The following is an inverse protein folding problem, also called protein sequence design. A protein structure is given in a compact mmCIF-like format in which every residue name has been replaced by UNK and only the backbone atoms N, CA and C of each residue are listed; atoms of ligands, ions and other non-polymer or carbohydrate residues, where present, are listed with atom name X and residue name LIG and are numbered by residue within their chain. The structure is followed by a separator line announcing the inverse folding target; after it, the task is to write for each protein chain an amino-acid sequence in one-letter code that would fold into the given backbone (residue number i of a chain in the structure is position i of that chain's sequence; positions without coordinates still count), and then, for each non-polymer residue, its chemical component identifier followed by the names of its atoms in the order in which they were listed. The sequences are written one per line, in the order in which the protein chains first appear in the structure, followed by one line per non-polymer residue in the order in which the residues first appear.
data_IF_231117647563
#
_entry.id   IF_231117647563
#
_cell.length_a   1.000
_cell.length_b   1.000
_cell.length_c   1.000
_cell.angle_alpha   90.00
_cell.angle_beta   90.00
_cell.angle_gamma   90.00
#
_symmetry.space_group_name_H-M   'P 1'
#
loop_
_entity.id
_entity.type
_entity.pdbx_description
1 polymer ?
#
# COMPACT_ATOMS: atom_id res chain seq x y z
N UNK A 1 -8.03 -2.27 16.30
CA UNK A 1 -7.25 -2.11 15.24
C UNK A 1 -8.79 -2.43 13.97
N UNK A 2 -8.33 -2.20 12.98
CA UNK A 2 -9.05 -2.01 11.74
C UNK A 2 -8.33 -2.64 11.14
N UNK A 3 -9.71 -3.39 9.93
CA UNK A 3 -8.91 -4.34 8.84
C UNK A 3 -7.40 -3.29 8.05
N UNK A 4 -7.74 -2.23 7.97
CA UNK A 4 -6.61 -1.33 6.77
C UNK A 4 -5.40 -1.16 7.95
N UNK A 5 -5.68 -1.23 8.78
CA UNK A 5 -4.53 -1.41 10.48
C UNK A 5 -3.55 -2.53 9.86
N UNK A 6 -4.24 -3.78 10.08
CA UNK A 6 -3.52 -4.85 9.80
C UNK A 6 -3.36 -4.96 8.63
N UNK A 7 -3.69 -4.22 7.50
CA UNK A 7 -3.34 -4.00 6.29
C UNK A 7 -1.94 -3.51 5.78
N UNK A 8 -1.52 -2.29 6.53
CA UNK A 8 -0.52 -1.61 6.77
C UNK A 8 1.04 -2.60 7.58
N UNK A 9 0.07 -3.01 8.65
CA UNK A 9 1.51 -3.65 9.26
C UNK A 9 1.77 -4.84 7.99
N UNK A 10 1.13 -5.41 7.41
CA UNK A 10 1.41 -6.45 6.69
C UNK A 10 2.47 -5.65 5.84
N UNK A 11 2.02 -4.50 5.15
CA UNK A 11 2.76 -3.91 4.34
C UNK A 11 4.48 -3.53 4.83
N UNK A 12 4.26 -3.22 5.98
CA UNK A 12 5.37 -2.66 6.61
C UNK A 12 6.73 -3.69 7.33
N UNK A 13 5.84 -5.21 7.42
CA UNK A 13 6.46 -6.39 7.22
C UNK A 13 7.43 -7.01 6.02
N UNK A 14 6.60 -6.89 5.52
CA UNK A 14 6.78 -6.89 3.96
C UNK A 14 8.59 -6.40 3.39
N UNK A 15 7.91 -4.72 3.90
CA UNK A 15 9.23 -3.50 3.85
C UNK A 15 10.39 -4.40 4.74
N UNK A 16 10.32 -4.82 6.13
CA UNK A 16 11.59 -5.21 6.40
C UNK A 16 12.13 -6.81 6.16
N UNK A 17 11.57 -7.48 5.31
CA UNK A 17 12.02 -8.79 4.86
C UNK A 17 12.32 -8.24 3.33
N UNK A 18 12.09 -7.09 2.82
CA UNK A 18 12.74 -6.39 1.50
C UNK A 18 14.03 -6.10 1.87
N UNK A 19 14.58 -5.65 3.06
CA UNK A 19 15.77 -4.54 3.35
C UNK A 19 16.62 -5.82 3.71
N UNK A 20 15.99 -7.64 4.25
CA UNK A 20 16.77 -8.22 4.82
C UNK A 20 16.96 -9.54 3.86
N UNK A 21 16.56 -8.67 2.55
CA UNK A 21 16.93 -9.84 1.68
C UNK A 21 17.79 -10.41 0.87
N UNK A 22 18.74 -11.80 1.03
CA UNK A 22 19.56 -12.13 0.64
C UNK A 22 19.90 -11.86 -1.34
N UNK A 23 18.96 -11.12 -1.94
CA UNK A 23 18.67 -11.03 -3.06
C UNK A 23 17.94 -10.20 -4.07
N UNK A 24 18.12 -9.69 -5.08
CA UNK A 24 17.19 -8.71 -5.91
C UNK A 24 16.30 -8.89 -5.72
N UNK A 25 15.94 -10.03 -6.24
CA UNK A 25 14.76 -10.52 -6.54
C UNK A 25 14.07 -10.72 -5.53
N UNK A 26 14.53 -10.97 -4.71
CA UNK A 26 13.49 -11.53 -3.56
C UNK A 26 12.95 -10.16 -2.52
N UNK A 27 14.45 -9.12 -2.95
CA UNK A 27 13.93 -7.94 -2.40
C UNK A 27 12.39 -6.81 -3.23
N UNK A 28 12.64 -7.34 -4.78
CA UNK A 28 11.79 -6.80 -5.16
C UNK A 28 10.60 -7.54 -5.34
N UNK A 29 10.38 -8.85 -4.80
CA UNK A 29 9.38 -9.60 -4.68
C UNK A 29 8.81 -8.81 -3.04
N UNK A 30 8.95 -8.82 -2.10
CA UNK A 30 8.92 -8.09 -1.00
C UNK A 30 8.35 -6.92 -0.91
N UNK A 31 9.46 -6.02 -1.74
CA UNK A 31 8.16 -4.55 -1.96
C UNK A 31 7.22 -4.45 -2.80
N UNK A 32 7.48 -5.28 -3.84
CA UNK A 32 5.89 -5.74 -4.65
C UNK A 32 4.81 -5.88 -3.77
N UNK A 33 5.13 -6.86 -3.02
CA UNK A 33 3.53 -7.14 -1.64
C UNK A 33 3.22 -6.03 -0.66
N UNK A 34 4.40 -5.47 -0.62
CA UNK A 34 3.90 -4.08 0.76
C UNK A 34 3.19 -3.33 -0.51
N UNK A 35 3.31 -3.13 -1.81
CA UNK A 35 2.71 -2.51 -2.21
C UNK A 35 0.79 -2.80 -2.43
N UNK A 36 0.67 -4.10 -3.00
CA UNK A 36 -0.57 -4.29 -2.60
C UNK A 36 -1.00 -4.73 -1.44
N UNK A 37 -0.31 -4.25 -0.23
CA UNK A 37 -0.92 -4.37 0.50
C UNK A 37 -1.09 -3.55 1.43
N UNK A 38 -0.51 -2.01 1.22
CA UNK A 38 -0.83 -1.04 1.08
C UNK A 38 -1.95 -0.22 -0.13
N UNK A 39 -2.27 -0.71 -1.24
CA UNK A 39 -3.16 -0.53 -2.02
C UNK A 39 -4.84 -1.30 -1.40
N UNK A 40 -4.52 -2.58 -0.74
CA UNK A 40 -5.78 -2.85 0.10
C UNK A 40 -6.07 -2.41 1.40
N UNK A 41 -5.34 -1.56 2.12
CA UNK A 41 -5.89 -0.52 3.04
C UNK A 41 -6.46 0.56 2.49
N UNK A 42 -5.83 1.07 1.59
CA UNK A 42 -5.86 2.25 1.06
C UNK A 42 -7.86 1.95 0.49
N UNK A 43 -7.93 0.93 -0.13
CA UNK A 43 -9.30 0.38 -0.51
C UNK A 43 -10.60 0.19 0.52
N UNK A 44 -9.25 -0.43 1.88
CA UNK A 44 -10.76 -0.63 2.60
C UNK A 44 -10.68 0.45 3.96
N UNK A 45 -9.96 1.43 3.73
CA UNK A 45 -10.54 3.01 4.60
C UNK A 45 -11.42 3.56 3.34
N UNK A 46 -11.62 3.39 2.26
CA UNK A 46 -12.28 3.98 0.98
C UNK A 46 -14.21 3.38 1.47
N UNK A 47 -13.72 1.98 1.57
CA UNK A 47 -14.98 1.06 2.02
C UNK A 47 -15.61 1.02 3.33
N UNK A 48 -14.77 1.79 4.51
CA UNK A 48 -15.28 1.90 5.39
C UNK A 48 -15.47 3.47 5.52
N UNK A 49 -16.02 4.32 4.59
CA UNK A 49 -15.99 5.46 4.80
C UNK A 49 -15.16 6.77 5.15
N UNK A 50 -14.08 5.79 5.63
CA UNK A 50 -13.06 6.72 6.57
C UNK A 50 -12.08 7.87 5.38
N UNK A 51 -12.59 7.89 4.24
CA UNK A 51 -11.57 7.88 3.41
C UNK A 51 -13.02 8.88 2.31
N UNK A 52 -13.14 10.06 2.28
CA UNK A 52 -14.14 10.83 1.26
C UNK A 52 -13.59 10.72 -0.55
N UNK A 53 -14.70 9.93 -1.04
CA UNK A 53 -14.38 9.80 -2.25
C UNK A 53 -13.81 11.14 -2.55
N UNK A 54 -12.45 11.27 -3.63
CA UNK A 54 -12.07 12.18 -4.10
C UNK A 54 -12.76 12.30 -5.07
N UNK A 55 -13.44 13.61 -5.20
CA UNK A 55 -14.76 13.95 -6.66
C UNK A 55 -13.95 14.21 -7.53
N UNK A 56 -14.36 13.28 -8.44
CA UNK A 56 -14.00 12.84 -9.73
C UNK A 56 -12.20 13.25 -9.87
N UNK A 57 -11.48 12.29 -10.62
CA UNK A 57 -10.71 11.88 -11.73
C UNK A 57 -9.92 13.35 -12.45
N UNK A 58 -9.06 13.76 -11.15
CA UNK A 58 -7.55 14.42 -12.18
C UNK A 58 -6.37 14.51 -11.06
N UNK A 59 -6.22 13.52 -10.93
CA UNK A 59 -4.64 13.73 -11.09
C UNK A 59 -3.84 13.09 -11.52
N UNK A 60 -4.22 13.60 -13.11
CA UNK A 60 -3.33 13.07 -14.03
C UNK A 60 -2.76 13.93 -15.17
N UNK A 61 -3.22 15.82 -14.83
CA UNK A 61 -3.12 16.94 -15.68
C UNK A 61 -2.78 18.01 -15.02
N UNK A 62 -1.68 17.95 -14.02
CA UNK A 62 -0.53 19.21 -14.27
C UNK A 62 0.77 18.95 -13.10
N UNK A 63 1.47 18.18 -14.39
CA UNK A 63 3.22 18.73 -14.33
C UNK A 63 3.34 19.81 -15.38
N UNK A 64 3.33 21.04 -14.64
CA UNK A 64 4.07 22.11 -15.50
C UNK A 64 5.61 22.14 -14.55
#
# INVERSE_FOLDING_TARGET
MKQSDIFREHADNCLQLAERAESDPASRRYTRMAQGWRALALEQDWLDGEMTPLSGRKASLSQD
#
